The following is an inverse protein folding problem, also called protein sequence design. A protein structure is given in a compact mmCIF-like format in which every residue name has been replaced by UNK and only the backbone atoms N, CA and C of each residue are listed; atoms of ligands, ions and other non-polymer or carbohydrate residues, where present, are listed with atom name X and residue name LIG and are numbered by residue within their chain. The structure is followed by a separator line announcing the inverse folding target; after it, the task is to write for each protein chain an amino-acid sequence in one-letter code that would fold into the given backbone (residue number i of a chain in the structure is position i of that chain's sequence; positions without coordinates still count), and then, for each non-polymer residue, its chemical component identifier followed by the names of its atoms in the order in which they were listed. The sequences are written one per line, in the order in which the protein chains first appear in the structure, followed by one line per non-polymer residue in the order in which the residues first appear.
data_IF_497420934119
#
_entry.id   IF_497420934119
#
_cell.length_a   1.000
_cell.length_b   1.000
_cell.length_c   1.000
_cell.angle_alpha   90.00
_cell.angle_beta   90.00
_cell.angle_gamma   90.00
#
_symmetry.space_group_name_H-M   'P 1'
#
loop_
_entity.id
_entity.type
_entity.pdbx_description
1 polymer ?
#
# COMPACT_ATOMS: atom_id res chain seq x y z
N UNK A 1 3.37 -0.03 1.57
CA UNK A 1 4.43 -0.23 2.10
C UNK A 1 4.11 -0.54 3.64
N UNK A 2 3.47 0.59 4.26
CA UNK A 2 3.30 0.15 5.69
C UNK A 2 2.26 -0.90 6.32
N UNK A 3 0.90 -1.30 5.63
CA UNK A 3 0.70 -2.28 5.66
C UNK A 3 0.90 -2.86 5.65
N UNK A 4 2.18 -3.62 4.25
CA UNK A 4 2.55 -5.11 4.35
C UNK A 4 2.91 -5.36 5.39
N UNK A 5 4.40 -4.58 6.10
CA UNK A 5 5.13 -4.98 7.51
C UNK A 5 3.76 -5.02 8.54
N UNK A 6 3.38 -4.00 8.70
CA UNK A 6 2.14 -4.58 9.78
C UNK A 6 1.64 -6.17 9.41
N UNK A 7 0.95 -5.93 8.56
CA UNK A 7 0.79 -7.32 8.30
C UNK A 7 1.37 -8.56 8.63
N UNK A 8 2.86 -8.65 8.14
CA UNK A 8 3.65 -9.40 8.27
C UNK A 8 3.84 -9.58 9.57
N UNK A 9 4.05 -8.62 10.51
CA UNK A 9 4.39 -8.72 11.91
C UNK A 9 3.06 -9.33 12.95
N UNK A 10 2.15 -8.97 12.45
CA UNK A 10 0.71 -9.55 13.26
C UNK A 10 0.49 -11.07 12.46
N UNK A 11 0.74 -11.28 12.08
CA UNK A 11 0.62 -13.06 10.98
C UNK A 11 1.98 -13.35 11.99
N UNK A 12 2.59 -13.63 12.54
CA UNK A 12 3.92 -13.71 13.08
C UNK A 12 4.13 -13.58 14.84
N UNK A 13 3.03 -12.82 14.98
CA UNK A 13 2.62 -12.49 16.70
C UNK A 13 0.98 -12.30 16.89
N UNK A 14 0.56 -12.75 16.57
CA UNK A 14 -1.08 -12.98 16.38
C UNK A 14 -1.19 -12.77 17.81
N UNK A 15 -0.64 -12.98 18.99
CA UNK A 15 -1.00 -12.60 20.60
C UNK A 15 -1.08 -11.17 20.80
N UNK A 16 0.01 -10.54 20.39
CA UNK A 16 -0.19 -8.75 20.35
C UNK A 16 -1.46 -8.09 19.68
N UNK A 17 -1.80 -7.88 20.15
CA UNK A 17 -3.18 -6.86 20.03
C UNK A 17 -3.30 -5.24 19.75
N UNK A 18 -2.01 -5.26 20.38
CA UNK A 18 -1.49 -3.44 20.34
C UNK A 18 -0.06 -3.24 19.62
N UNK A 19 -0.34 -3.04 18.15
CA UNK A 19 0.22 -2.36 16.87
C UNK A 19 0.43 -1.03 16.81
N UNK A 20 1.39 0.01 17.29
CA UNK A 20 1.51 0.96 16.44
C UNK A 20 2.21 0.92 15.38
N UNK A 21 2.00 1.43 14.37
CA UNK A 21 2.45 2.02 12.72
C UNK A 21 2.87 2.88 12.49
N UNK A 22 3.51 3.75 11.71
CA UNK A 22 3.81 4.80 11.23
C UNK A 22 5.52 5.02 10.52
N UNK A 23 5.09 6.18 9.88
CA UNK A 23 6.60 6.74 8.95
C UNK A 23 7.59 7.41 10.01
N UNK A 24 8.94 7.64 10.02
CA UNK A 24 9.47 9.19 10.21
C UNK A 24 10.31 9.18 9.12
N UNK A 25 10.15 10.64 9.02
CA UNK A 25 10.83 11.38 7.44
C UNK A 25 12.26 12.44 8.36
N UNK A 26 13.09 11.78 7.59
CA UNK A 26 14.54 12.32 7.88
C UNK A 26 14.28 13.94 7.46
N UNK A 27 14.07 13.66 6.29
CA UNK A 27 14.23 15.45 5.63
C UNK A 27 12.89 16.31 6.34
N UNK A 28 11.88 15.90 6.96
CA UNK A 28 11.08 17.07 7.56
C UNK A 28 10.87 16.51 9.30
N UNK A 29 11.92 16.21 10.42
CA UNK A 29 12.70 15.73 11.59
C UNK A 29 11.56 16.11 12.60
N UNK A 30 11.23 17.65 12.33
CA UNK A 30 10.19 18.48 13.51
C UNK A 30 9.16 17.46 13.65
N UNK A 31 8.30 16.96 12.42
CA UNK A 31 7.06 16.24 12.36
C UNK A 31 7.19 15.16 13.28
N UNK A 32 7.92 14.40 13.53
CA UNK A 32 8.60 13.27 14.18
C UNK A 32 7.80 12.01 13.69
N UNK A 33 7.33 11.02 14.82
CA UNK A 33 6.44 9.78 14.23
C UNK A 33 5.01 10.26 13.59
N UNK A 34 5.23 10.35 12.18
CA UNK A 34 4.18 10.11 11.22
C UNK A 34 2.81 9.01 11.37
N UNK A 35 1.72 9.24 11.86
CA UNK A 35 0.76 8.04 12.31
C UNK A 35 0.05 8.19 10.71
N UNK A 36 -0.64 6.88 10.22
CA UNK A 36 -1.56 6.82 9.53
C UNK A 36 -2.54 7.50 9.91
N UNK A 37 -3.45 8.23 8.90
CA UNK A 37 -4.89 8.04 9.15
C UNK A 37 -6.12 7.20 8.72
N UNK A 38 -6.67 6.63 10.14
CA UNK A 38 -7.32 5.27 9.25
C UNK A 38 -9.22 6.18 9.52
N UNK A 39 -9.80 5.62 8.59
CA UNK A 39 -11.63 6.26 8.58
C UNK A 39 -12.49 5.16 9.99
N UNK A 40 -13.36 6.46 10.13
CA UNK A 40 -14.11 5.93 11.20
C UNK A 40 -13.57 5.47 12.84
N UNK A 41 -12.40 5.64 13.14
CA UNK A 41 -11.99 5.02 14.51
C UNK A 41 -11.74 3.81 14.11
N UNK A 42 -10.96 3.23 13.13
CA UNK A 42 -10.51 1.59 13.27
C UNK A 42 -9.03 2.05 12.98
N UNK A 43 -8.98 0.88 13.36
CA UNK A 43 -7.24 0.44 13.80
C UNK A 43 -6.93 -0.01 12.80
N UNK A 44 -5.42 -0.29 12.51
CA UNK A 44 -4.68 -0.70 11.71
C UNK A 44 -5.01 -2.07 11.78
N UNK A 45 -5.43 -2.78 12.92
CA UNK A 45 -5.69 -4.28 12.65
C UNK A 45 -6.83 -4.92 12.28
N UNK A 46 -7.84 -3.91 12.28
CA UNK A 46 -9.16 -3.85 11.44
C UNK A 46 -9.36 -3.31 10.54
N UNK A 47 -7.98 -2.78 9.54
CA UNK A 47 -8.08 -2.74 8.27
C UNK A 47 -6.85 -4.25 7.64
N UNK A 48 -6.80 -4.61 8.63
CA UNK A 48 -5.33 -6.05 7.99
C UNK A 48 -6.36 -7.12 7.42
N UNK A 49 -7.16 -7.23 7.44
CA UNK A 49 -8.11 -8.16 6.88
C UNK A 49 -8.16 -7.84 5.45
N UNK A 50 -8.96 -7.02 5.32
CA UNK A 50 -9.19 -6.34 3.98
C UNK A 50 -7.84 -5.72 2.95
N UNK A 51 -7.04 -5.25 3.01
CA UNK A 51 -5.68 -5.28 2.90
C UNK A 51 -5.07 -6.63 2.36
N UNK A 52 -4.55 -7.34 2.97
CA UNK A 52 -5.05 -8.62 2.64
C UNK A 52 -5.48 -9.18 1.36
N UNK A 53 -6.89 -9.08 1.56
CA UNK A 53 -7.50 -9.70 0.28
C UNK A 53 -7.36 -8.50 -0.96
N UNK A 54 -7.55 -7.33 -0.51
CA UNK A 54 -6.96 -6.26 -1.91
C UNK A 54 -5.30 -6.97 -2.12
N UNK A 55 -4.55 -7.07 -1.37
CA UNK A 55 -3.15 -7.53 -2.01
C UNK A 55 -3.22 -8.66 -2.82
N UNK A 56 -3.51 -9.97 -2.36
CA UNK A 56 -3.92 -10.97 -3.11
C UNK A 56 -4.76 -10.57 -4.41
N UNK A 57 -5.76 -10.08 -4.45
CA UNK A 57 -6.39 -9.87 -6.12
C UNK A 57 -5.42 -9.12 -6.52
N UNK A 58 -4.85 -8.25 -6.21
CA UNK A 58 -3.52 -7.18 -6.92
C UNK A 58 -2.97 -8.02 -7.54
N UNK A 59 -2.36 -9.25 -6.99
CA UNK A 59 -0.84 -10.04 -7.38
C UNK A 59 -1.40 -10.90 -8.66
N UNK A 60 -2.93 -11.36 -7.84
CA UNK A 60 -3.47 -12.37 -9.29
C UNK A 60 -3.71 -12.16 -10.29
N UNK A 61 -4.16 -10.56 -10.34
CA UNK A 61 -4.40 -9.84 -11.70
C UNK A 61 -3.10 -9.61 -12.38
N UNK A 62 -2.11 -9.54 -11.88
CA UNK A 62 -0.76 -8.96 -12.83
C UNK A 62 -0.35 -10.18 -12.84
N UNK A 63 -0.54 -11.39 -12.13
CA UNK A 63 0.16 -12.61 -12.60
C UNK A 63 -0.71 -13.62 -13.85
N UNK A 64 -2.33 -12.93 -14.25
CA UNK A 64 -3.00 -13.51 -15.23
C UNK A 64 -2.92 -13.12 -16.67
N UNK A 65 -2.21 -14.11 -16.99
CA UNK A 65 -2.08 -14.29 -18.44
C UNK A 65 -3.03 -13.96 -19.77
N UNK A 66 -4.43 -14.02 -19.08
CA UNK A 66 -5.81 -14.07 -19.67
C UNK A 66 -6.21 -12.28 -19.71
N UNK A 67 -5.43 -11.74 -18.78
CA UNK A 67 -6.08 -10.57 -18.55
C UNK A 67 -4.70 -9.04 -19.12
N UNK A 68 -5.31 -8.31 -20.06
CA UNK A 68 -4.29 -7.61 -20.13
C UNK A 68 -4.02 -6.45 -19.51
N UNK A 69 -2.83 -6.12 -19.86
CA UNK A 69 -2.15 -4.92 -18.98
C UNK A 69 -3.16 -3.68 -19.78
N UNK A 70 -3.60 -3.08 -18.57
CA UNK A 70 -4.51 -1.45 -19.30
C UNK A 70 -3.85 -0.62 -18.19
N UNK A 71 -3.54 0.61 -18.77
CA UNK A 71 -2.88 1.96 -18.16
C UNK A 71 -3.59 2.53 -17.47
N UNK A 72 -3.55 2.91 -16.52
CA UNK A 72 -3.86 4.05 -15.59
C UNK A 72 -4.31 5.34 -16.25
N UNK A 73 -5.91 5.37 -15.66
CA UNK A 73 -6.32 6.79 -16.65
C UNK A 73 -5.29 8.23 -15.73
N UNK A 74 -5.31 7.44 -15.08
CA UNK A 74 -4.45 9.31 -14.16
C UNK A 74 -2.93 9.55 -14.67
N UNK A 75 -3.30 10.55 -15.62
CA UNK A 75 -1.76 10.97 -16.38
C UNK A 75 -1.08 11.28 -15.84
N UNK A 76 -1.20 11.83 -14.65
CA UNK A 76 -0.35 12.95 -13.37
C UNK A 76 0.32 11.43 -13.21
N UNK A 77 0.27 10.24 -12.92
CA UNK A 77 1.23 9.32 -12.23
C UNK A 77 2.47 8.98 -13.41
N UNK A 78 1.65 8.90 -14.42
CA UNK A 78 2.85 8.84 -15.71
C UNK A 78 4.24 9.76 -15.81
N UNK A 79 4.21 10.96 -15.12
CA UNK A 79 5.21 12.41 -15.42
C UNK A 79 7.06 11.53 -15.01
N UNK A 80 6.94 10.58 -13.46
CA UNK A 80 7.65 10.07 -13.62
C UNK A 80 8.19 8.83 -13.97
N UNK A 81 7.29 7.95 -15.02
CA UNK A 81 7.53 6.79 -15.86
C UNK A 81 8.22 6.84 -16.55
N UNK A 82 9.01 6.01 -16.32
CA UNK A 82 10.46 5.64 -17.48
C UNK A 82 10.11 5.08 -18.73
N UNK A 83 8.75 3.72 -18.59
CA UNK A 83 7.93 3.22 -19.74
C UNK A 83 6.91 4.22 -20.23
N UNK A 84 6.55 5.44 -20.11
CA UNK A 84 5.26 6.09 -20.37
C UNK A 84 5.89 6.28 -21.61
N UNK A 85 6.07 5.75 -22.64
CA UNK A 85 6.06 5.71 -24.36
C UNK A 85 6.05 4.76 -24.35
N UNK A 86 6.25 3.40 -23.86
CA UNK A 86 5.81 2.12 -24.24
C UNK A 86 4.10 1.80 -23.81
N UNK A 87 3.94 3.10 -22.92
CA UNK A 87 2.32 2.98 -22.65
C UNK A 87 1.50 4.14 -23.20
N UNK A 88 1.86 4.58 -24.39
CA UNK A 88 1.75 6.24 -25.07
C UNK A 88 0.77 7.00 -23.82
N UNK A 89 1.50 7.13 -23.15
CA UNK A 89 1.61 8.39 -22.20
C UNK A 89 2.94 9.46 -22.47
N UNK A 90 2.35 10.42 -22.82
CA UNK A 90 3.45 11.55 -22.90
C UNK A 90 3.63 12.12 -21.88
#
# INVERSE_FOLDING_TARGET
QLMLYALMYHENHRENQHLTVGNISLRNHSQGFIFPKFTDNSTIIDSLGDFKTSLILLIENMLDQHQAFIQTENIDLCTFCDYRQICNRT
#
